data_IF_529780006696
#
_entry.id   IF_529780006696
#
_cell.length_a   1.000
_cell.length_b   1.000
_cell.length_c   1.000
_cell.angle_alpha   90.00
_cell.angle_beta   90.00
_cell.angle_gamma   90.00
#
_symmetry.space_group_name_H-M   'P 1'
#
loop_
_entity.id
_entity.type
_entity.pdbx_description
1 polymer ?
#
# COMPACT_ATOMS: atom_id res chain seq x y z
N UNK A 1 7.25 -2.21 2.84
CA UNK A 1 6.51 -0.89 3.38
C UNK A 1 5.87 -1.28 5.02
N UNK A 2 5.28 -1.94 5.61
CA UNK A 2 4.90 -2.13 6.65
C UNK A 2 5.97 -2.82 7.91
N UNK A 3 6.87 -3.63 7.34
CA UNK A 3 8.13 -3.37 8.19
C UNK A 3 9.08 -2.59 8.27
N UNK A 4 8.39 -1.38 7.85
CA UNK A 4 9.21 0.23 7.99
C UNK A 4 10.49 -0.07 7.38
N UNK A 5 10.60 -1.17 6.15
CA UNK A 5 12.38 -1.21 5.49
C UNK A 5 12.56 -0.16 4.50
N UNK A 6 11.05 0.32 3.82
CA UNK A 6 10.51 0.85 2.24
C UNK A 6 10.23 1.94 2.98
N UNK A 7 11.20 3.39 2.37
CA UNK A 7 10.85 4.82 2.95
C UNK A 7 10.99 5.56 1.42
N UNK A 8 11.07 5.06 0.76
CA UNK A 8 10.96 5.89 -1.14
C UNK A 8 9.85 5.13 -1.94
N UNK A 9 8.52 5.37 -2.29
CA UNK A 9 7.59 4.56 -3.41
C UNK A 9 8.31 5.59 -4.63
N UNK A 10 8.83 4.50 -5.18
CA UNK A 10 9.05 5.25 -6.81
C UNK A 10 7.94 5.18 -8.29
N UNK A 11 7.79 6.63 -8.49
CA UNK A 11 6.61 6.83 -9.62
C UNK A 11 7.05 7.80 -11.02
N UNK A 12 6.40 7.28 -11.78
CA UNK A 12 6.91 8.06 -13.26
C UNK A 12 6.17 9.15 -13.31
N UNK A 13 5.63 10.24 -12.22
CA UNK A 13 4.61 10.88 -11.95
C UNK A 13 4.60 11.54 -11.07
N UNK A 14 4.54 13.35 -11.05
CA UNK A 14 4.45 14.04 -10.07
C UNK A 14 3.17 14.39 -9.74
N UNK A 15 3.08 14.71 -8.46
CA UNK A 15 2.26 15.41 -7.66
C UNK A 15 2.56 16.75 -6.33
N UNK A 16 1.51 17.31 -6.49
CA UNK A 16 1.38 18.68 -5.63
C UNK A 16 0.89 18.09 -3.85
N UNK A 17 0.72 16.57 -4.10
CA UNK A 17 -0.32 16.03 -2.50
C UNK A 17 1.02 16.12 -1.71
N UNK A 18 0.65 16.78 -0.84
CA UNK A 18 1.38 16.72 0.55
C UNK A 18 0.46 15.89 1.96
N UNK A 19 0.71 15.21 2.93
CA UNK A 19 0.05 14.51 4.07
C UNK A 19 -0.08 12.92 3.74
N UNK A 20 -1.44 12.63 3.77
CA UNK A 20 -1.99 11.40 4.37
C UNK A 20 -2.27 10.58 2.96
N UNK A 21 -1.33 9.38 2.25
CA UNK A 21 -1.23 8.80 1.60
C UNK A 21 -1.79 7.23 2.02
N UNK A 22 -3.00 6.47 1.34
CA UNK A 22 -3.62 5.28 1.36
C UNK A 22 -3.05 4.96 0.50
N UNK A 23 -2.16 3.33 1.46
CA UNK A 23 -1.02 3.02 0.21
C UNK A 23 -2.12 1.17 0.20
N UNK A 24 -2.07 1.20 -1.06
CA UNK A 24 -2.76 -0.48 -1.11
C UNK A 24 -1.90 -1.55 -2.22
N UNK A 25 -2.25 -2.30 -1.87
CA UNK A 25 -1.94 -3.55 -2.60
C UNK A 25 -2.02 -3.97 -3.71
N UNK A 26 -1.12 -4.80 -4.42
CA UNK A 26 -1.42 -4.87 -6.43
C UNK A 26 -2.77 -6.21 -6.11
N UNK A 27 -3.47 -6.16 -7.23
CA UNK A 27 -4.85 -6.94 -6.93
C UNK A 27 -3.80 -8.20 -7.60
N UNK A 28 -2.95 -8.11 -8.34
CA UNK A 28 -2.16 -9.07 -8.09
C UNK A 28 -1.77 -10.51 -7.30
N UNK A 29 -2.41 -11.58 -7.42
CA UNK A 29 -2.56 -12.90 -6.78
C UNK A 29 -1.02 -12.88 -6.52
N UNK A 30 -0.26 -12.57 -5.79
CA UNK A 30 1.27 -13.20 -5.02
C UNK A 30 0.89 -13.71 -4.03
N UNK A 31 1.53 -15.26 -3.79
CA UNK A 31 1.66 -15.75 -2.41
C UNK A 31 2.14 -15.24 -1.35
N UNK A 32 1.22 -15.24 -0.41
CA UNK A 32 1.42 -14.60 1.28
C UNK A 32 1.05 -12.48 0.69
N UNK A 33 0.77 -12.93 -0.11
CA UNK A 33 0.18 -11.22 -0.35
C UNK A 33 -1.27 -11.32 -0.37
N UNK A 34 -1.92 -9.80 0.63
CA UNK A 34 -2.94 -9.45 0.57
C UNK A 34 -3.70 -8.38 -1.04
N UNK A 35 -4.38 -9.58 -2.01
CA UNK A 35 -4.04 -8.75 -3.10
C UNK A 35 -5.40 -7.67 -2.76
N UNK A 36 -5.58 -6.08 -3.79
CA UNK A 36 -7.23 -5.61 -3.40
C UNK A 36 -7.11 -4.80 -2.36
N UNK A 37 -6.57 -4.44 -1.22
CA UNK A 37 -6.94 -4.17 -0.31
C UNK A 37 -5.90 -2.64 -0.23
N UNK A 38 -6.17 -1.78 0.54
CA UNK A 38 -5.37 -0.70 1.38
C UNK A 38 -5.56 -1.51 2.80
N UNK A 39 -3.36 -1.23 2.93
CA UNK A 39 -3.18 -2.31 4.13
C UNK A 39 -2.98 -1.05 5.23
N UNK A 40 -2.18 -0.05 4.59
CA UNK A 40 -1.85 1.70 5.78
C UNK A 40 -2.15 2.56 5.24
N UNK A 41 -1.89 3.77 6.04
CA UNK A 41 -1.41 5.63 5.69
C UNK A 41 0.12 5.87 5.98
N UNK A 42 0.28 6.06 5.12
CA UNK A 42 1.64 7.02 5.60
C UNK A 42 2.16 8.40 5.38
N UNK A 43 2.68 8.84 5.31
CA UNK A 43 2.59 10.72 5.01
C UNK A 43 3.82 10.54 3.77
N UNK A 44 3.40 11.33 3.05
CA UNK A 44 3.75 12.02 1.79
C UNK A 44 4.71 12.86 1.64
N UNK A 45 6.15 13.44 2.40
CA UNK A 45 6.87 14.21 3.03
C UNK A 45 7.38 15.21 1.98
N UNK A 46 8.35 14.36 0.63
CA UNK A 46 8.56 15.27 -0.69
C UNK A 46 8.60 14.09 -1.47
N UNK A 47 8.90 14.87 -2.66
CA UNK A 47 8.36 14.15 -4.02
C UNK A 47 9.67 14.83 -4.79
N UNK A 48 10.99 14.56 -5.01
CA UNK A 48 12.25 14.75 -5.65
C UNK A 48 12.48 14.04 -6.89
N UNK A 49 12.82 14.37 -8.30
CA UNK A 49 12.96 13.51 -9.23
C UNK A 49 14.61 13.45 -9.21
N UNK A 50 14.83 11.79 -9.56
CA UNK A 50 16.16 11.86 -10.02
C UNK A 50 16.19 10.71 -10.88
N UNK A 51 17.35 12.09 -12.19
CA UNK A 51 17.86 11.99 -13.09
C UNK A 51 18.35 10.27 -13.53
N UNK A 52 18.90 9.80 -12.63
CA UNK A 52 19.53 8.31 -12.59
C UNK A 52 18.49 7.57 -13.20
N UNK A 53 17.50 7.48 -12.73
CA UNK A 53 16.46 6.28 -12.71
C UNK A 53 15.41 6.59 -13.41
N UNK A 54 15.22 7.66 -13.86
CA UNK A 54 14.18 8.69 -14.31
C UNK A 54 12.95 8.53 -14.01
N UNK A 55 12.72 8.39 -12.30
CA UNK A 55 11.79 8.37 -11.59
C UNK A 55 11.65 9.60 -10.87
N UNK A 56 10.31 9.71 -10.43
CA UNK A 56 10.24 10.56 -8.87
C UNK A 56 10.47 9.78 -7.60
N UNK A 57 10.79 9.87 -6.89
CA UNK A 57 11.21 9.44 -5.13
C UNK A 57 10.54 10.48 -4.38
N UNK A 58 8.90 9.33 -4.18
CA UNK A 58 7.96 9.86 -3.02
C UNK A 58 8.80 9.20 -1.81
N UNK A 59 9.32 10.11 -1.39
CA UNK A 59 9.66 9.67 0.13
C UNK A 59 8.29 10.10 1.40
N UNK A 60 8.68 8.59 2.30
CA UNK A 60 7.23 8.45 2.66
C UNK A 60 7.41 8.05 4.05
N UNK A 61 6.89 8.59 5.21
CA UNK A 61 6.95 8.40 6.48
C UNK A 61 5.84 7.90 7.22
N UNK A 62 5.98 8.04 8.82
CA UNK A 62 4.83 7.44 9.88
C UNK A 62 4.00 6.42 9.52
N UNK A 63 3.93 5.44 8.84
CA UNK A 63 3.47 4.05 8.10
C UNK A 63 2.38 3.89 9.71
N UNK A 64 1.43 3.79 9.42
CA UNK A 64 0.43 3.60 9.98
C UNK A 64 -1.11 2.53 9.32
N UNK A 65 -1.11 1.15 10.39
CA UNK A 65 -1.47 0.07 10.11
C UNK A 65 -3.01 0.63 10.30
N UNK A 66 -3.31 -0.57 9.13
CA UNK A 66 -5.31 0.07 9.10
C UNK A 66 -6.10 -1.08 9.13
N UNK A 67 -7.24 -0.93 9.11
CA UNK A 67 -7.92 -2.49 9.18
C UNK A 67 -8.25 -2.21 7.48
N UNK A 68 -8.06 -3.58 7.29
CA UNK A 68 -8.31 -3.99 5.44
C UNK A 68 -9.28 -3.16 5.34
N UNK A 69 -8.97 -2.36 3.83
CA UNK A 69 -10.30 -2.11 3.21
C UNK A 69 -10.16 -2.53 1.57
N UNK A 70 -11.30 -3.19 1.18
CA UNK A 70 -11.01 -3.91 -0.28
C UNK A 70 -11.02 -2.61 -0.90
N UNK A 71 -10.15 -2.38 -1.67
CA UNK A 71 -10.43 -1.46 -2.78
C UNK A 71 -9.92 -1.81 -4.09
N UNK A 72 -10.50 -1.54 -4.91
CA UNK A 72 -10.55 -1.56 -6.63
C UNK A 72 -9.26 -0.73 -6.95
N UNK A 73 -8.00 -0.77 -6.59
CA UNK A 73 -6.97 0.10 -7.44
C UNK A 73 -7.00 0.59 -8.51
N UNK A 74 -6.78 2.01 -8.51
CA UNK A 74 -6.47 2.63 -9.54
C UNK A 74 -5.33 3.43 -10.12
N UNK A 75 -5.48 3.69 -11.20
CA UNK A 75 -3.93 4.55 -11.40
C UNK A 75 -3.72 5.56 -11.25
N UNK A 76 -2.87 6.25 -10.30
CA UNK A 76 -2.43 7.32 -9.73
C UNK A 76 -3.20 8.03 -8.54
N UNK A 77 -3.70 8.69 -7.87
CA UNK A 77 -4.36 9.18 -6.82
C UNK A 77 -5.94 9.15 -6.73
N UNK A 78 -6.61 8.15 -5.78
CA UNK A 78 -8.32 8.54 -5.64
C UNK A 78 -8.80 8.64 -4.07
N UNK A 79 -9.71 9.28 -4.17
CA UNK A 79 -9.92 9.33 -2.82
C UNK A 79 -10.03 7.99 -2.39
N UNK A 80 -10.45 7.85 -1.01
CA UNK A 80 -11.63 6.94 -0.40
C UNK A 80 -11.95 7.76 0.84
N UNK A 81 -13.44 7.55 1.27
CA UNK A 81 -13.79 7.92 2.65
C UNK A 81 -12.95 7.49 3.89
N UNK A 82 -12.97 8.77 4.59
CA UNK A 82 -12.34 8.73 5.67
C UNK A 82 -12.98 8.11 6.77
N UNK A 83 -14.67 7.97 6.89
CA UNK A 83 -15.38 6.88 7.73
C UNK A 83 -14.49 5.42 7.37
N UNK A 84 -14.23 5.15 6.17
CA UNK A 84 -13.57 3.58 6.08
C UNK A 84 -12.19 3.02 6.59
N UNK A 85 -11.78 4.42 7.25
CA UNK A 85 -10.15 3.97 7.75
C UNK A 85 -9.73 4.15 8.64
N UNK A 86 -9.64 3.45 9.46
CA UNK A 86 -9.36 2.86 11.12
C UNK A 86 -8.23 2.55 11.15
N UNK A 87 -6.82 2.78 11.59
CA UNK A 87 -6.08 2.91 12.83
C UNK A 87 -6.06 1.81 13.40
N UNK A 88 -5.34 0.55 13.56
CA UNK A 88 -5.47 -0.42 14.05
C UNK A 88 -4.16 -0.77 14.99
N UNK A 89 -4.01 -1.32 15.89
CA UNK A 89 -2.37 -2.00 16.46
C UNK A 89 -1.77 -2.88 15.67
N UNK A 90 -0.49 -2.98 15.52
CA UNK A 90 0.46 -3.63 14.79
C UNK A 90 -0.13 -5.42 14.59
N UNK A 91 -0.27 -5.74 15.92
CA UNK A 91 -0.84 -6.68 16.40
C UNK A 91 -2.40 -7.21 16.07
N UNK A 92 -2.88 -6.28 16.14
CA UNK A 92 -4.39 -6.68 15.70
C UNK A 92 -4.33 -6.50 14.11
N UNK A 93 -3.62 -5.90 13.15
CA UNK A 93 -3.01 -6.08 11.66
C UNK A 93 -2.87 -7.07 11.58
N UNK A 94 -1.82 -8.07 11.85
CA UNK A 94 -1.14 -9.37 11.80
C UNK A 94 -2.26 -10.17 11.94
N UNK A 95 -3.34 -10.06 12.77
CA UNK A 95 -4.46 -11.34 12.93
C UNK A 95 -5.25 -10.91 11.89
N UNK A 96 -5.52 -9.69 11.42
CA UNK A 96 -7.08 -9.47 10.42
C UNK A 96 -6.28 -9.78 9.16
N UNK A 97 -4.58 -9.78 8.76
CA UNK A 97 -4.83 -10.13 7.28
C UNK A 97 -4.23 -11.03 7.06
N UNK A 98 -4.45 -12.20 7.87
CA UNK A 98 -4.70 -13.31 8.02
C UNK A 98 -5.80 -14.13 6.82
N UNK A 99 -6.95 -13.62 7.10
CA UNK A 99 -7.73 -13.79 6.37
C UNK A 99 -8.13 -13.56 5.19
N UNK A 100 -6.96 -12.72 4.44
CA UNK A 100 -7.19 -11.84 3.22
C UNK A 100 -5.45 -12.13 2.37
N UNK A 101 -4.92 -13.49 3.27
CA UNK A 101 -3.81 -13.38 2.75
C UNK A 101 -4.46 -14.81 1.52
N UNK A 102 -3.55 -13.88 0.29
CA UNK A 102 -3.85 -15.19 -1.26
C UNK A 102 -2.54 -16.45 -0.81
N UNK A 103 -3.45 -17.90 -1.09
CA UNK A 103 -2.86 -18.77 -0.80
C UNK A 103 -3.17 -19.19 -2.30
N UNK A 104 -2.29 -19.63 -3.48
CA UNK A 104 -2.01 -20.80 -4.54
C UNK A 104 -2.85 -21.91 -4.37
N UNK A 105 -3.93 -22.12 -5.38
CA UNK A 105 -4.53 -23.45 -4.84
C UNK A 105 -3.47 -24.49 -5.92
N UNK A 106 -3.20 -24.97 -6.01
CA UNK A 106 -2.40 -25.96 -6.30
C UNK A 106 -3.42 -26.76 -7.47
N UNK A 107 -2.85 -26.94 -8.73
CA UNK A 107 -3.86 -27.76 -9.69
C UNK A 107 -2.70 -28.56 -9.69
N UNK A 108 -2.93 -30.02 -9.76
CA UNK A 108 -3.00 -31.10 -10.47
C UNK A 108 -2.27 -30.93 -11.41
N UNK A 109 -1.26 -30.92 -12.13
CA UNK A 109 -1.40 -31.33 -13.83
C UNK A 109 -2.10 -32.15 -14.09
N UNK A 110 -3.13 -32.50 -14.82
CA UNK A 110 -3.21 -33.76 -15.32
C UNK A 110 -2.57 -34.20 -16.53
#
# INVERSE_FOLDING_TARGET
MIAGKKKIEYRTWYTKYRGDLLMCSTAKKVAGAVPGYALCVVNLDSVEYCEEDDFYHWNISNVRVIKPIHVKGQLKLFNVPNKLIKVISKDQFDDEIKKYIYKPKWRKKR
#
